data_IF_653047887375
#
_entry.id   IF_653047887375
#
_cell.length_a   1.000
_cell.length_b   1.000
_cell.length_c   1.000
_cell.angle_alpha   90.00
_cell.angle_beta   90.00
_cell.angle_gamma   90.00
#
_symmetry.space_group_name_H-M   'P 1'
#
loop_
_entity.id
_entity.type
_entity.pdbx_description
1 polymer ?
#
# COMPACT_ATOMS: atom_id res chain seq x y z
N UNK A 1 11.71 -4.37 -8.07
CA UNK A 1 10.64 -3.66 -9.10
C UNK A 1 9.80 -3.56 -8.03
N UNK A 2 9.61 -2.23 -7.54
CA UNK A 2 9.37 -1.73 -6.18
C UNK A 2 8.20 -0.87 -6.42
N UNK A 3 7.07 -0.88 -7.26
CA UNK A 3 6.54 0.38 -7.83
C UNK A 3 4.47 0.24 -7.65
N UNK A 4 4.32 -0.63 -6.63
CA UNK A 4 3.15 -1.11 -6.39
C UNK A 4 2.85 0.47 -5.72
N UNK A 5 2.39 1.69 -6.37
CA UNK A 5 1.66 2.56 -6.26
C UNK A 5 0.52 2.55 -5.73
N UNK A 6 0.10 2.05 -4.32
CA UNK A 6 -1.11 2.07 -3.81
C UNK A 6 -1.61 3.49 -3.73
N UNK A 7 -2.29 3.88 -4.88
CA UNK A 7 -3.34 4.92 -3.97
C UNK A 7 -3.87 4.47 -3.45
N UNK A 8 -3.91 4.56 -1.93
CA UNK A 8 -4.88 3.92 -1.07
C UNK A 8 -5.49 4.52 -0.63
N UNK A 9 -5.95 5.64 -0.58
CA UNK A 9 -6.59 6.88 0.25
C UNK A 9 -7.07 8.01 -0.34
N UNK A 10 -7.22 7.76 -1.57
CA UNK A 10 -8.94 8.21 -2.79
C UNK A 10 -10.00 7.35 -3.14
N UNK A 11 -9.31 5.88 -2.81
CA UNK A 11 -10.03 4.83 -3.87
C UNK A 11 -12.05 4.87 -3.72
N UNK A 12 -12.37 5.95 -2.36
CA UNK A 12 -13.90 6.43 -2.22
C UNK A 12 -14.05 7.52 -3.62
N UNK A 13 -13.19 7.72 -4.07
CA UNK A 13 -13.38 9.40 -4.58
C UNK A 13 -12.90 9.63 -6.19
N UNK A 14 -12.87 8.47 -6.98
CA UNK A 14 -12.71 8.27 -8.60
C UNK A 14 -13.70 8.79 -8.89
N UNK A 15 -13.67 9.47 -9.86
CA UNK A 15 -14.50 9.95 -10.90
C UNK A 15 -14.57 8.28 -11.99
N UNK A 16 -15.84 8.41 -12.52
CA UNK A 16 -15.50 7.05 -12.97
C UNK A 16 -14.75 6.57 -14.09
N UNK A 17 -14.64 7.71 -14.89
CA UNK A 17 -13.78 7.55 -16.25
C UNK A 17 -12.24 7.56 -15.85
N UNK A 18 -11.96 8.59 -14.86
CA UNK A 18 -11.00 8.70 -14.45
C UNK A 18 -9.92 7.40 -14.28
N UNK A 19 -10.96 6.48 -13.36
CA UNK A 19 -10.26 4.95 -12.51
C UNK A 19 -9.62 4.41 -14.17
N UNK A 20 -10.74 4.12 -14.84
CA UNK A 20 -10.23 3.14 -16.36
C UNK A 20 -8.86 3.75 -17.27
N UNK A 21 -9.20 5.52 -17.56
CA UNK A 21 -7.72 5.84 -18.16
C UNK A 21 -6.72 5.46 -17.34
N UNK A 22 -6.54 6.04 -16.36
CA UNK A 22 -5.60 5.85 -15.73
C UNK A 22 -4.43 4.53 -15.42
N UNK A 23 -5.34 3.13 -15.30
CA UNK A 23 -5.15 1.98 -15.84
C UNK A 23 -4.59 1.93 -16.94
N UNK A 24 -5.09 2.04 -17.92
CA UNK A 24 -5.00 2.15 -19.35
C UNK A 24 -3.72 2.84 -20.05
N UNK A 25 -3.64 4.41 -19.28
CA UNK A 25 -2.38 4.89 -19.69
C UNK A 25 -1.12 4.41 -19.22
N UNK A 26 -1.34 3.86 -17.86
CA UNK A 26 -0.32 3.57 -16.82
C UNK A 26 0.04 2.17 -17.33
N UNK A 27 -0.41 1.29 -17.70
CA UNK A 27 -0.38 -0.15 -18.77
C UNK A 27 0.07 0.39 -19.74
N UNK A 28 0.02 1.18 -20.52
CA UNK A 28 0.59 1.69 -22.15
C UNK A 28 1.90 2.17 -22.23
N UNK A 29 1.61 3.39 -20.76
CA UNK A 29 3.10 4.05 -20.83
C UNK A 29 4.04 2.72 -20.11
N UNK A 30 4.13 1.74 -19.16
CA UNK A 30 4.65 0.86 -19.06
C UNK A 30 5.09 0.07 -20.15
N UNK A 31 4.14 -0.37 -20.75
CA UNK A 31 4.61 -1.20 -21.58
C UNK A 31 5.73 -0.37 -23.18
N UNK A 32 5.54 0.71 -23.34
CA UNK A 32 6.48 1.62 -23.87
C UNK A 32 7.30 1.60 -23.34
N UNK A 33 8.01 1.87 -22.11
CA UNK A 33 9.09 2.59 -21.56
C UNK A 33 9.69 1.38 -21.44
N UNK A 34 9.34 -0.40 -21.04
CA UNK A 34 9.70 -1.71 -21.39
C UNK A 34 10.45 -1.80 -22.79
N UNK A 35 9.73 -1.27 -23.89
CA UNK A 35 9.97 -1.62 -25.02
C UNK A 35 11.29 -0.73 -25.83
N UNK A 36 11.22 0.44 -24.95
CA UNK A 36 12.30 1.26 -25.43
C UNK A 36 13.50 1.54 -24.78
N UNK A 37 13.41 1.11 -23.23
CA UNK A 37 14.74 1.20 -22.61
C UNK A 37 15.56 -0.31 -22.04
N UNK A 38 14.76 -1.15 -22.49
CA UNK A 38 15.37 -2.75 -22.33
C UNK A 38 14.81 -3.67 -23.60
N UNK A 39 15.35 -2.83 -24.45
CA UNK A 39 15.52 -3.70 -25.68
C UNK A 39 15.78 -5.16 -26.26
N UNK A 40 16.82 -5.30 -25.34
CA UNK A 40 17.57 -6.56 -24.82
C UNK A 40 17.65 -7.27 -23.73
N UNK A 41 16.98 -7.57 -23.01
CA UNK A 41 16.74 -8.48 -22.01
C UNK A 41 17.11 -9.52 -22.16
N UNK A 42 17.63 -10.08 -22.54
CA UNK A 42 18.53 -11.67 -22.83
C UNK A 42 19.12 -12.71 -22.56
N UNK A 43 18.74 -12.44 -20.76
CA UNK A 43 20.01 -13.45 -20.17
C UNK A 43 19.75 -14.87 -20.26
N UNK A 44 20.52 -15.70 -20.41
CA UNK A 44 20.11 -17.07 -20.58
C UNK A 44 20.02 -17.79 -18.74
N UNK A 45 19.05 -18.94 -18.78
CA UNK A 45 18.87 -19.67 -17.59
C UNK A 45 19.90 -20.09 -16.46
N UNK A 46 20.57 -20.15 -17.24
CA UNK A 46 22.18 -20.32 -16.24
C UNK A 46 22.83 -19.32 -15.81
N UNK A 47 22.96 -18.30 -16.74
CA UNK A 47 23.64 -17.10 -16.22
C UNK A 47 22.51 -16.50 -14.94
N UNK A 48 21.13 -16.12 -15.39
CA UNK A 48 19.88 -16.04 -13.90
C UNK A 48 20.20 -16.24 -13.07
N UNK A 49 20.07 -18.11 -12.86
CA UNK A 49 20.41 -18.95 -12.12
C UNK A 49 21.65 -18.64 -10.98
N UNK A 50 22.46 -18.00 -11.62
CA UNK A 50 23.78 -18.29 -11.26
C UNK A 50 23.82 -16.64 -10.53
N UNK A 51 23.45 -16.01 -10.43
CA UNK A 51 23.11 -14.64 -9.93
C UNK A 51 21.98 -14.20 -9.27
N UNK A 52 20.87 -15.43 -9.16
CA UNK A 52 19.75 -15.13 -8.38
C UNK A 52 19.35 -16.31 -7.93
N UNK A 53 19.98 -17.39 -7.95
CA UNK A 53 19.81 -18.77 -7.24
C UNK A 53 19.72 -18.58 -5.54
N UNK A 54 20.10 -18.22 -5.06
CA UNK A 54 20.28 -17.87 -3.47
C UNK A 54 18.42 -16.63 -3.48
N UNK A 55 18.50 -16.00 -4.23
CA UNK A 55 17.15 -15.32 -3.98
C UNK A 55 15.74 -16.40 -4.36
N UNK A 56 16.32 -17.24 -5.20
CA UNK A 56 14.80 -18.22 -5.46
C UNK A 56 15.15 -18.94 -4.75
N UNK A 57 16.37 -19.57 -4.34
CA UNK A 57 16.22 -20.58 -3.01
C UNK A 57 15.45 -20.11 -1.48
N UNK A 58 15.39 -18.61 -1.25
CA UNK A 58 14.89 -18.17 -0.53
C UNK A 58 13.63 -18.06 -0.43
N UNK A 59 12.87 -17.98 -1.55
CA UNK A 59 11.44 -18.08 -1.84
C UNK A 59 11.22 -19.53 -2.11
N UNK A 60 11.84 -20.30 -2.38
CA UNK A 60 11.13 -21.47 -1.91
C UNK A 60 11.24 -22.05 -0.82
N UNK A 61 12.20 -21.84 -0.26
CA UNK A 61 12.23 -22.08 1.52
C UNK A 61 10.87 -21.10 2.14
N UNK A 62 10.25 -20.51 1.51
CA UNK A 62 9.12 -19.78 2.22
C UNK A 62 7.98 -20.68 2.06
N UNK A 63 7.86 -21.45 0.89
CA UNK A 63 6.89 -22.06 0.19
C UNK A 63 7.20 -23.62 0.75
N UNK A 64 8.33 -24.44 0.98
CA UNK A 64 8.57 -25.24 1.99
C UNK A 64 8.19 -25.22 3.18
N UNK A 65 8.35 -23.73 4.19
CA UNK A 65 7.96 -23.83 5.31
C UNK A 65 6.57 -23.59 5.39
N UNK A 66 5.88 -23.04 4.32
CA UNK A 66 4.30 -23.25 4.81
C UNK A 66 3.81 -24.68 4.69
N UNK A 67 4.29 -25.22 3.79
CA UNK A 67 3.63 -27.15 3.37
C UNK A 67 4.41 -27.79 4.98
N UNK A 68 4.99 -27.40 5.42
CA UNK A 68 5.26 -28.35 6.60
C UNK A 68 4.18 -27.50 7.66
N UNK A 69 3.13 -26.44 7.74
CA UNK A 69 2.16 -26.36 8.65
C UNK A 69 0.67 -27.22 7.78
N UNK A 70 0.92 -27.85 7.06
CA UNK A 70 -0.11 -28.70 6.73
C UNK A 70 -0.75 -29.84 7.67
N UNK A 71 -1.50 -29.92 8.49
CA UNK A 71 -2.62 -30.58 9.01
C UNK A 71 -1.53 -30.19 10.90
N UNK A 72 -0.94 -29.12 10.72
CA UNK A 72 -0.16 -28.19 11.88
C UNK A 72 -0.92 -27.53 12.84
N UNK A 73 -0.68 -27.00 13.82
CA UNK A 73 -1.19 -26.54 14.97
C UNK A 73 -1.64 -24.73 14.56
N UNK A 74 -2.50 -24.02 15.17
CA UNK A 74 -2.33 -22.70 14.62
C UNK A 74 -4.06 -22.35 14.15
N UNK A 75 -4.64 -20.90 13.80
CA UNK A 75 -5.70 -20.87 13.00
C UNK A 75 -5.18 -20.93 11.53
N UNK A 76 -6.31 -21.56 10.88
CA UNK A 76 -6.55 -21.59 9.73
C UNK A 76 -6.63 -20.92 8.93
N UNK A 77 -6.00 -20.88 7.61
CA UNK A 77 -6.44 -19.58 6.91
C UNK A 77 -7.40 -18.56 6.87
N UNK A 78 -8.94 -19.49 6.94
CA UNK A 78 -10.01 -18.63 6.78
C UNK A 78 -10.36 -17.97 8.45
N UNK A 79 -9.78 -18.39 9.54
CA UNK A 79 -10.07 -17.74 10.42
C UNK A 79 -9.00 -16.40 10.73
N UNK A 80 -7.35 -16.39 10.52
CA UNK A 80 -6.60 -15.71 10.09
C UNK A 80 -6.61 -14.71 9.32
N UNK A 81 -7.55 -14.64 8.22
CA UNK A 81 -8.22 -13.52 6.82
C UNK A 81 -9.50 -13.35 8.15
N UNK A 82 -10.05 -13.74 8.64
CA UNK A 82 -11.68 -13.07 9.07
C UNK A 82 -10.93 -11.67 10.39
N UNK A 83 -10.16 -12.32 10.96
CA UNK A 83 -9.54 -10.98 12.00
C UNK A 83 -8.78 -9.73 11.83
N UNK A 84 -8.21 -9.83 10.62
CA UNK A 84 -7.74 -8.88 9.77
C UNK A 84 -8.71 -7.82 9.11
N UNK A 85 -9.76 -8.63 8.40
CA UNK A 85 -10.90 -8.18 8.06
C UNK A 85 -11.81 -7.35 9.08
N UNK A 86 -12.20 -8.07 10.45
CA UNK A 86 -12.80 -7.32 11.38
C UNK A 86 -12.30 -6.03 11.82
N UNK A 87 -11.18 -6.26 12.34
CA UNK A 87 -9.54 -5.23 12.63
C UNK A 87 -9.97 -4.00 12.05
N UNK A 88 -10.09 -4.03 10.26
CA UNK A 88 -10.09 -2.98 9.22
C UNK A 88 -11.37 -2.64 9.35
N UNK A 89 -12.62 -3.58 9.58
CA UNK A 89 -14.07 -2.71 9.53
C UNK A 89 -14.50 -1.84 10.33
N UNK A 90 -13.64 -2.30 12.08
CA UNK A 90 -13.64 -1.43 13.20
C UNK A 90 -12.92 -0.34 13.33
N UNK A 91 -11.68 -0.42 12.79
CA UNK A 91 -10.23 0.61 13.31
C UNK A 91 -9.80 1.16 11.42
N UNK A 92 -10.15 0.67 10.53
CA UNK A 92 -9.74 1.19 9.16
C UNK A 92 -10.56 2.05 8.93
N UNK A 93 -12.04 1.61 9.06
CA UNK A 93 -13.26 2.18 8.49
C UNK A 93 -13.67 3.59 7.99
N UNK A 94 -14.90 4.26 7.94
CA UNK A 94 -15.56 5.30 8.12
C UNK A 94 -15.45 5.77 9.35
N UNK A 95 -15.23 5.37 10.41
CA UNK A 95 -15.45 5.88 11.94
C UNK A 95 -14.01 5.17 12.61
N UNK A 96 -12.70 6.45 12.70
CA UNK A 96 -11.82 6.05 12.94
C UNK A 96 -11.62 6.77 14.26
N UNK A 97 -11.43 5.46 15.38
CA UNK A 97 -10.79 6.14 17.01
C UNK A 97 -10.14 5.82 16.92
N UNK A 98 -8.73 6.88 17.72
CA UNK A 98 -7.25 7.29 17.75
C UNK A 98 -6.45 5.93 18.47
N UNK A 99 -7.39 5.60 19.54
CA UNK A 99 -7.15 4.92 20.70
C UNK A 99 -7.63 3.14 19.83
N UNK A 100 -8.40 2.81 19.45
CA UNK A 100 -8.69 1.84 18.29
C UNK A 100 -8.26 1.47 17.67
N UNK A 101 -7.21 2.40 16.61
CA UNK A 101 -6.28 2.17 15.75
C UNK A 101 -5.03 1.83 16.31
N UNK A 102 -4.79 2.49 17.52
CA UNK A 102 -3.44 2.24 17.85
C UNK A 102 -3.38 0.77 18.60
N UNK A 103 -4.68 0.54 18.87
CA UNK A 103 -4.68 -1.20 19.22
C UNK A 103 -4.90 -2.17 18.16
N UNK A 104 -5.40 -1.48 16.88
CA UNK A 104 -5.95 -2.40 15.74
C UNK A 104 -4.35 -2.83 15.10
N UNK A 105 -3.81 -1.72 15.10
CA UNK A 105 -1.93 -1.80 14.53
C UNK A 105 -1.18 -2.24 15.42
N UNK A 106 -1.21 -2.33 16.65
CA UNK A 106 -0.46 -3.66 17.66
C UNK A 106 -0.28 -4.89 17.18
N UNK A 107 -1.81 -5.24 17.08
CA UNK A 107 -2.77 -6.82 16.76
C UNK A 107 -2.45 -6.71 15.40
N UNK A 108 -2.57 -5.96 14.36
CA UNK A 108 -2.06 -6.24 12.74
C UNK A 108 -0.49 -6.60 12.52
N UNK A 109 0.74 -5.59 13.19
CA UNK A 109 1.80 -6.26 13.73
C UNK A 109 1.83 -7.70 14.49
N UNK A 110 1.46 -8.57 15.34
CA UNK A 110 1.58 -9.22 15.67
C UNK A 110 0.71 -10.45 14.94
N UNK A 111 -0.11 -10.05 14.23
CA UNK A 111 -0.62 -11.20 13.01
C UNK A 111 0.13 -10.90 11.92
N UNK A 112 1.29 -9.87 11.75
CA UNK A 112 1.49 -10.28 10.65
C UNK A 112 3.18 -11.15 10.91
N UNK A 113 3.93 -10.54 12.25
CA UNK A 113 4.61 -11.70 12.45
C UNK A 113 4.30 -13.21 12.65
N UNK A 114 2.67 -13.04 13.25
CA UNK A 114 2.75 -14.66 13.22
C UNK A 114 2.41 -15.66 11.52
N UNK A 115 2.40 -14.69 10.86
CA UNK A 115 2.27 -15.51 9.53
C UNK A 115 3.52 -15.48 9.12
N UNK A 116 4.82 -14.93 8.73
CA UNK A 116 5.93 -14.45 8.76
C UNK A 116 6.71 -15.71 9.50
N UNK A 117 6.42 -15.84 10.56
CA UNK A 117 7.08 -17.09 11.21
C UNK A 117 6.17 -18.57 11.14
N UNK A 118 5.48 -18.25 10.32
CA UNK A 118 4.98 -20.09 9.80
C UNK A 118 3.45 -20.39 11.38
N UNK A 119 3.50 -19.39 11.75
CA UNK A 119 2.31 -19.86 13.23
C UNK A 119 0.63 -19.99 12.60
N UNK A 120 0.73 -20.86 11.59
CA UNK A 120 -0.75 -20.78 10.93
C UNK A 120 -0.48 -22.17 11.01
N UNK A 121 -2.00 -22.82 10.49
CA UNK A 121 -2.14 -23.99 9.69
C UNK A 121 -3.04 -23.89 8.52
N UNK A 122 -2.61 -24.98 8.03
CA UNK A 122 -2.95 -25.21 6.61
C UNK A 122 -4.07 -26.81 6.57
N UNK A 123 -4.53 -27.22 5.78
CA UNK A 123 -5.46 -27.69 5.81
C UNK A 123 -5.15 -28.94 5.15
N UNK A 124 -4.53 -28.71 4.15
CA UNK A 124 -3.77 -29.15 2.82
C UNK A 124 -3.03 -28.32 1.85
N UNK A 125 -2.22 -29.36 1.13
CA UNK A 125 -1.17 -28.23 0.08
C UNK A 125 -2.15 -27.62 -0.53
N UNK A 126 -3.26 -28.10 -1.22
CA UNK A 126 -4.11 -26.77 -1.72
C UNK A 126 -4.19 -25.11 -1.20
N UNK A 127 -4.41 -25.38 0.53
CA UNK A 127 -4.12 -24.40 0.32
C UNK A 127 -3.12 -22.97 1.01
N UNK A 128 -1.99 -23.74 -0.02
CA UNK A 128 -0.82 -22.62 -0.30
C UNK A 128 -1.19 -21.42 -0.92
N UNK A 129 -1.63 -21.39 -2.05
CA UNK A 129 -2.46 -19.89 -2.44
C UNK A 129 -3.07 -19.33 -1.60
N UNK A 130 -3.80 -19.61 -0.93
CA UNK A 130 -4.62 -18.96 0.68
C UNK A 130 -3.36 -18.55 1.53
N UNK A 131 -2.37 -19.12 1.90
CA UNK A 131 -1.49 -18.76 2.72
C UNK A 131 -0.33 -17.33 2.00
N UNK A 132 -0.37 -16.99 0.85
CA UNK A 132 0.36 -16.26 0.07
C UNK A 132 -0.61 -15.50 -0.09
N UNK A 133 -1.98 -15.54 -0.41
CA UNK A 133 -3.26 -14.59 -0.23
C UNK A 133 -2.70 -13.81 0.83
N UNK A 134 -3.11 -14.72 1.98
CA UNK A 134 -3.35 -14.00 3.58
C UNK A 134 -2.03 -13.23 3.93
N UNK A 135 -1.11 -13.33 3.77
CA UNK A 135 -0.08 -12.83 3.90
C UNK A 135 0.30 -11.51 3.09
N UNK A 136 0.22 -11.12 1.85
CA UNK A 136 0.20 -10.14 1.39
C UNK A 136 -0.90 -9.30 2.09
N UNK A 137 -2.25 -9.63 1.97
CA UNK A 137 -3.39 -8.90 2.37
C UNK A 137 -2.90 -8.45 3.88
N UNK A 138 -2.46 -9.31 4.91
CA UNK A 138 -2.16 -8.93 5.81
C UNK A 138 -0.92 -7.88 6.26
N UNK A 139 -0.09 -7.60 4.84
CA UNK A 139 0.69 -6.66 4.74
C UNK A 139 0.31 -5.33 4.42
N UNK A 140 -1.07 -5.82 3.54
CA UNK A 140 -1.63 -4.83 2.97
C UNK A 140 -1.97 -3.53 4.03
N UNK A 141 -3.07 -4.43 4.51
CA UNK A 141 -4.11 -4.42 5.93
C UNK A 141 -3.14 -3.44 7.32
N UNK A 142 -1.95 -4.15 7.32
CA UNK A 142 -0.83 -3.04 8.41
C UNK A 142 -0.32 -1.98 7.80
N UNK A 143 -0.07 -1.99 6.86
CA UNK A 143 0.39 -0.52 5.24
C UNK A 143 -0.90 0.52 6.26
N UNK A 144 -2.08 0.43 5.24
CA UNK A 144 -3.32 1.13 6.14
C UNK A 144 -3.37 1.65 7.31
N UNK A 145 -3.27 0.40 8.11
CA UNK A 145 -3.74 0.91 9.77
C UNK A 145 -2.23 1.82 9.88
N UNK A 146 -1.16 1.54 9.81
CA UNK A 146 0.06 2.67 10.01
C UNK A 146 0.01 3.55 9.29
N UNK A 147 -0.30 4.00 7.72
CA UNK A 147 -1.01 5.27 7.23
C UNK A 147 -1.47 5.89 7.89
N UNK A 148 -3.55 5.14 8.39
CA UNK A 148 -3.97 6.23 9.79
C UNK A 148 -3.25 6.60 11.01
N UNK A 149 -2.54 5.64 11.25
CA UNK A 149 -1.95 5.92 13.09
C UNK A 149 -1.04 7.23 12.48
N UNK A 150 -0.33 7.17 11.32
CA UNK A 150 0.62 8.60 11.23
C UNK A 150 -0.10 9.50 10.98
N UNK A 151 -1.00 9.53 10.59
CA UNK A 151 -2.18 10.72 9.90
C UNK A 151 -2.54 11.05 11.04
N UNK A 152 -3.13 10.46 11.76
CA UNK A 152 -3.50 10.79 13.22
C UNK A 152 -3.13 11.32 14.16
N UNK A 153 -1.12 10.67 14.25
CA UNK A 153 -0.45 11.56 15.12
C UNK A 153 0.05 13.19 14.82
N UNK A 154 -0.43 13.16 13.75
CA UNK A 154 0.33 14.13 12.97
C UNK A 154 -1.20 15.17 13.21
N UNK A 155 -2.34 14.84 13.88
CA UNK A 155 -3.66 15.89 14.11
C UNK A 155 -4.40 15.76 13.14
N UNK A 156 -4.31 14.96 12.39
CA UNK A 156 -5.20 14.48 11.27
C UNK A 156 -6.77 14.21 11.36
N UNK A 157 -7.44 15.11 11.12
CA UNK A 157 -8.59 15.33 11.40
C UNK A 157 -9.62 14.51 10.64
N UNK A 158 -11.69 14.49 10.55
CA UNK A 158 -12.49 13.97 9.39
C UNK A 158 -11.91 14.67 8.07
N UNK A 159 -12.00 13.82 7.34
CA UNK A 159 -11.65 14.46 5.86
C UNK A 159 -12.86 13.38 4.69
N UNK A 160 -13.66 14.18 4.14
CA UNK A 160 -14.10 12.96 2.79
C UNK A 160 -15.15 12.29 3.32
N UNK A 161 -14.20 10.87 3.58
CA UNK A 161 -15.72 9.70 3.52
C UNK A 161 -15.29 9.02 4.94
N UNK A 162 -14.34 9.68 5.94
CA UNK A 162 -14.38 9.07 6.98
C UNK A 162 -14.55 10.14 8.32
N UNK A 163 -14.75 10.21 9.80
CA UNK A 163 -14.69 10.25 10.70
C UNK A 163 -14.11 9.94 11.62
N UNK A 164 -12.90 11.10 12.29
CA UNK A 164 -12.10 10.91 13.31
C UNK A 164 -13.05 11.20 14.53
N UNK A 165 -13.19 10.49 15.44
CA UNK A 165 -13.79 10.62 16.87
C UNK A 165 -12.84 11.56 17.91
N UNK A 166 -13.03 12.33 18.31
CA UNK A 166 -12.52 13.38 19.31
C UNK A 166 -13.57 13.68 20.46
N UNK A 167 -13.10 13.23 21.74
CA UNK A 167 -13.49 13.65 23.29
C UNK A 167 -14.11 14.92 23.36
N UNK A 168 -13.16 15.87 22.83
CA UNK A 168 -13.37 17.31 22.88
C UNK A 168 -13.66 18.41 21.53
N UNK A 169 -13.79 17.00 21.02
CA UNK A 169 -14.38 17.32 19.35
C UNK A 169 -15.64 18.45 19.32
N UNK A 170 -15.82 18.75 18.09
CA UNK A 170 -17.05 19.26 17.09
C UNK A 170 -18.22 18.17 18.29
N UNK A 171 -19.64 18.76 17.79
CA UNK A 171 -21.02 18.10 17.92
C UNK A 171 -21.11 17.94 16.16
N UNK A 172 -21.60 17.19 15.62
CA UNK A 172 -22.85 16.69 15.05
C UNK A 172 -23.86 17.08 15.22
N UNK A 173 -24.63 18.05 14.37
CA UNK A 173 -26.72 18.21 14.82
C UNK A 173 -27.08 16.92 14.68
N UNK A 174 -28.10 17.07 15.68
CA UNK A 174 -28.82 16.27 15.43
C UNK A 174 -28.31 14.61 15.82
N UNK A 175 -27.04 14.64 16.56
CA UNK A 175 -26.74 13.13 16.88
C UNK A 175 -26.21 12.85 18.22
N UNK A 176 -25.95 12.12 19.00
CA UNK A 176 -25.66 11.65 20.08
C UNK A 176 -24.09 12.26 20.37
N UNK A 177 -24.13 13.23 21.73
CA UNK A 177 -22.63 13.39 21.91
C UNK A 177 -21.26 12.89 22.13
N UNK A 178 -21.46 11.17 22.32
CA UNK A 178 -20.88 10.34 21.65
C UNK A 178 -20.10 9.96 20.18
N UNK A 179 -20.28 11.53 19.52
CA UNK A 179 -19.98 11.32 17.86
C UNK A 179 -19.60 12.56 17.50
N UNK A 180 -18.80 13.05 18.98
CA UNK A 180 -17.83 14.67 18.82
C UNK A 180 -16.74 13.89 17.89
N UNK A 181 -16.48 14.78 16.83
CA UNK A 181 -15.20 14.60 15.86
C UNK A 181 -14.27 15.43 16.01
N UNK A 182 -12.93 15.25 15.59
CA UNK A 182 -11.93 16.39 15.22
C UNK A 182 -12.17 16.85 13.56
N UNK A 183 -12.39 18.50 13.36
CA UNK A 183 -12.69 18.57 11.85
C UNK A 183 -10.86 18.31 11.17
N UNK A 184 -11.21 18.54 9.69
CA UNK A 184 -10.01 18.55 8.99
C UNK A 184 -8.96 19.55 9.83
N UNK A 185 -7.90 18.83 9.70
CA UNK A 185 -6.87 19.92 9.68
C UNK A 185 -6.19 20.29 8.23
N UNK A 186 -6.49 21.40 7.78
CA UNK A 186 -5.97 22.20 6.58
C UNK A 186 -4.45 22.06 6.19
N UNK A 187 -3.88 22.42 7.47
CA UNK A 187 -2.55 22.52 6.86
C UNK A 187 -1.78 20.78 6.72
N UNK A 188 -2.12 19.83 6.88
CA UNK A 188 -2.00 18.65 6.33
C UNK A 188 -2.40 18.80 4.55
N UNK A 189 -2.80 19.41 3.96
CA UNK A 189 -3.57 19.45 2.48
C UNK A 189 -2.16 19.82 1.60
N UNK A 190 -0.98 20.32 2.35
CA UNK A 190 0.25 20.80 1.90
C UNK A 190 1.07 19.83 1.73
N UNK A 191 0.92 18.19 1.84
CA UNK A 191 1.41 16.17 2.56
C UNK A 191 1.01 16.12 1.54
N UNK A 192 1.35 14.93 1.37
CA UNK A 192 1.26 14.01 0.79
C UNK A 192 1.64 12.70 1.49
N UNK A 193 0.84 11.86 2.11
CA UNK A 193 1.52 10.82 2.91
C UNK A 193 2.12 9.61 2.43
N UNK A 194 2.90 9.31 2.53
CA UNK A 194 3.49 8.14 1.52
C UNK A 194 3.97 6.87 2.85
N UNK A 195 3.92 5.73 2.39
CA UNK A 195 4.16 4.36 3.21
C UNK A 195 4.73 4.00 2.15
N UNK A 196 6.34 3.50 2.90
CA UNK A 196 7.24 2.72 2.10
C UNK A 196 7.46 1.29 2.86
N UNK A 197 7.77 0.10 2.03
CA UNK A 197 7.80 -1.11 2.51
C UNK A 197 9.07 -2.09 1.68
N UNK A 198 10.45 -1.97 2.50
CA UNK A 198 11.54 -2.04 1.41
C UNK A 198 12.03 -3.41 2.08
N UNK A 199 11.11 -4.92 2.21
CA UNK A 199 10.77 -5.88 2.64
C UNK A 199 11.47 -6.66 3.92
N UNK A 200 11.70 -5.37 4.45
CA UNK A 200 12.02 -5.36 5.95
C UNK A 200 11.32 -4.44 7.06
N UNK A 201 11.01 -3.32 6.37
CA UNK A 201 11.14 -2.52 7.52
C UNK A 201 9.56 -1.93 6.88
N UNK A 202 8.84 -1.06 7.95
CA UNK A 202 7.81 -0.20 7.70
C UNK A 202 8.30 1.19 7.63
N UNK A 203 7.77 2.33 7.19
CA UNK A 203 8.62 3.99 7.33
C UNK A 203 6.92 4.01 6.27
N UNK A 204 6.75 5.42 7.29
CA UNK A 204 5.77 6.54 6.66
C UNK A 204 6.71 7.90 6.25
N UNK A 205 6.42 8.69 5.34
CA UNK A 205 6.82 9.68 4.94
C UNK A 205 5.78 10.56 4.75
N UNK A 206 6.00 12.18 4.96
CA UNK A 206 5.12 13.29 4.65
C UNK A 206 6.07 13.87 3.16
N UNK A 207 5.77 13.79 2.12
CA UNK A 207 6.03 14.68 0.96
C UNK A 207 5.01 15.74 1.09
N UNK A 208 6.04 16.84 0.50
CA UNK A 208 4.88 18.46 0.32
C UNK A 208 4.17 17.97 -1.23
N UNK A 209 3.16 18.60 -1.50
CA UNK A 209 2.29 18.46 -2.27
C UNK A 209 3.15 19.27 -3.71
N UNK A 210 3.62 18.61 -4.90
CA UNK A 210 4.02 19.37 -5.68
C UNK A 210 3.25 20.43 -6.28
N UNK A 211 3.69 21.98 -6.67
CA UNK A 211 3.20 22.67 -7.13
C UNK A 211 2.80 22.49 -8.12
N UNK A 212 1.13 22.62 -8.89
CA UNK A 212 0.74 23.01 -10.49
C UNK A 212 2.02 23.65 -10.82
N UNK A 213 2.50 23.34 -11.82
CA UNK A 213 3.12 24.25 -12.83
C UNK A 213 2.22 25.48 -13.65
N UNK A 214 2.78 26.22 -13.15
CA UNK A 214 1.73 27.53 -13.96
C UNK A 214 2.26 28.38 -15.11
N UNK A 215 3.54 27.35 -15.69
CA UNK A 215 4.07 28.21 -16.79
C UNK A 215 3.30 27.48 -18.22
N UNK A 216 1.88 27.12 -18.32
CA UNK A 216 0.85 26.90 -19.44
C UNK A 216 0.52 26.09 -20.11
N UNK A 217 1.79 25.45 -20.71
CA UNK A 217 2.15 24.40 -21.46
C UNK A 217 2.52 22.97 -21.01
N UNK A 218 2.13 22.67 -20.28
CA UNK A 218 3.04 21.20 -19.40
C UNK A 218 2.74 20.03 -20.77
N UNK A 219 1.44 19.88 -21.19
CA UNK A 219 0.45 18.77 -21.90
C UNK A 219 1.52 18.77 -23.20
N UNK A 220 1.22 19.98 -24.02
CA UNK A 220 1.96 20.23 -24.96
C UNK A 220 3.52 19.87 -25.14
N UNK A 221 4.28 20.57 -24.04
CA UNK A 221 5.98 19.92 -23.91
C UNK A 221 5.51 18.39 -23.56
N UNK A 222 5.26 17.90 -22.59
CA UNK A 222 5.04 16.27 -22.42
C UNK A 222 4.60 15.30 -23.72
N UNK A 223 3.57 15.86 -24.92
CA UNK A 223 3.07 15.60 -25.63
C UNK A 223 4.38 15.45 -26.83
N UNK A 224 4.95 16.58 -27.10
CA UNK A 224 6.13 16.90 -27.95
C UNK A 224 7.33 15.62 -27.13
N UNK A 225 8.02 15.78 -26.22
CA UNK A 225 8.83 14.86 -25.89
C UNK A 225 8.58 13.51 -25.80
N UNK A 226 6.95 12.97 -25.85
CA UNK A 226 6.41 11.74 -26.30
C UNK A 226 6.98 11.32 -27.05
N UNK A 227 6.17 12.30 -28.63
CA UNK A 227 6.20 12.24 -30.11
C UNK A 227 7.29 12.40 -30.23
N UNK A 228 8.82 12.71 -29.86
CA UNK A 228 10.09 12.72 -30.29
C UNK A 228 10.93 11.57 -29.16
N UNK A 229 10.29 10.75 -28.63
CA UNK A 229 11.29 10.01 -27.92
C UNK A 229 12.45 9.97 -27.15
N UNK A 230 12.05 11.17 -26.86
CA UNK A 230 13.18 12.07 -25.85
C UNK A 230 12.70 11.49 -24.14
N UNK A 231 11.10 11.49 -23.68
CA UNK A 231 10.90 11.11 -22.09
C UNK A 231 11.74 9.70 -22.08
N UNK A 232 11.79 9.01 -22.73
CA UNK A 232 12.58 7.52 -22.50
C UNK A 232 14.34 7.55 -22.47
N UNK A 233 14.95 8.68 -22.89
CA UNK A 233 15.88 8.70 -22.93
C UNK A 233 16.63 9.54 -21.89
N UNK A 234 15.64 10.29 -20.79
CA UNK A 234 15.64 11.07 -19.83
C UNK A 234 16.33 9.69 -19.02
N UNK A 235 16.98 9.42 -18.77
CA UNK A 235 17.39 8.36 -17.75
C UNK A 235 17.00 9.12 -16.05
N UNK A 236 16.22 8.47 -15.18
CA UNK A 236 15.64 8.62 -13.82
C UNK A 236 17.15 8.68 -13.39
N UNK A 237 17.88 9.85 -13.45
CA UNK A 237 19.01 10.69 -12.64
C UNK A 237 18.14 11.16 -11.45
N UNK A 238 18.21 9.78 -10.44
CA UNK A 238 17.64 10.32 -9.00
C UNK A 238 18.77 11.33 -8.50
N UNK A 239 17.74 13.06 -8.67
CA UNK A 239 18.70 13.88 -7.88
C UNK A 239 18.02 13.41 -6.98
N UNK A 240 19.50 12.87 -5.93
CA UNK A 240 19.39 13.10 -4.42
C UNK A 240 19.22 14.24 -4.07
N UNK A 241 18.55 14.93 -2.99
CA UNK A 241 18.69 15.48 -2.46
C UNK A 241 17.48 16.64 -2.81
N UNK A 242 16.17 16.02 -1.91
CA UNK A 242 15.29 17.69 -1.53
C UNK A 242 13.75 16.89 -1.27
#
# INVERSE_FOLDING_TARGET
>A
MTGVQTCALPIFYRPGGAALNAGQVGGYRAAQYIANCYPEVTMDPDTFLGKYGEEIAAKLAVIAGALQRVGGNGPDMASFCRKFQQRMSKAGAFIRDPAMVASALREGEAQYRQILNFKVKLKSPAELGAFFQNRQLCLTHLAVLQSIAAYLARGGGSRGSYLVLAGEGELIEGLDDRWRFRPENPALRQYTLEYVFDGKTHRTKWVPVRPIPVDGFWFEEVWREYREKRIFTRGWEEKDGR
#
